data_IF_548482088644
#
_entry.id   IF_548482088644
#
_cell.length_a   1.000
_cell.length_b   1.000
_cell.length_c   1.000
_cell.angle_alpha   90.00
_cell.angle_beta   90.00
_cell.angle_gamma   90.00
#
_symmetry.space_group_name_H-M   'P 1'
#
loop_
_entity.id
_entity.type
_entity.pdbx_description
1 polymer ?
#
# COMPACT_ATOMS: atom_id res chain seq x y z
N UNK A 1 17.31 6.73 -18.12
CA UNK A 1 15.64 7.21 -17.90
C UNK A 1 15.05 7.65 -16.99
N UNK A 2 14.78 8.93 -16.66
CA UNK A 2 14.43 9.57 -16.12
C UNK A 2 13.23 8.98 -15.31
N UNK A 3 13.35 8.74 -13.97
CA UNK A 3 12.58 8.35 -13.07
C UNK A 3 11.48 9.57 -12.21
N UNK A 4 10.31 9.65 -13.00
CA UNK A 4 9.93 11.20 -12.51
C UNK A 4 8.65 11.64 -11.86
N UNK A 5 8.23 10.41 -11.18
CA UNK A 5 7.58 10.35 -10.35
C UNK A 5 8.03 9.91 -8.76
N UNK A 6 8.77 9.67 -8.15
CA UNK A 6 9.55 9.26 -6.94
C UNK A 6 10.67 10.23 -6.81
N UNK A 7 10.71 11.01 -5.55
CA UNK A 7 12.01 11.60 -5.29
C UNK A 7 12.84 10.61 -4.04
N UNK A 8 13.93 10.45 -4.36
CA UNK A 8 14.67 9.83 -3.67
C UNK A 8 15.78 10.86 -2.73
N UNK A 9 15.94 9.64 -1.42
CA UNK A 9 17.47 9.99 -0.81
C UNK A 9 18.50 8.99 -1.31
N UNK A 10 19.61 9.46 -1.13
CA UNK A 10 20.86 8.78 -1.69
C UNK A 10 21.20 7.60 -1.41
N UNK A 11 20.60 6.83 -0.32
CA UNK A 11 21.37 5.42 0.75
C UNK A 11 19.89 5.08 0.95
N UNK A 12 20.17 3.45 0.95
CA UNK A 12 19.11 2.49 1.61
C UNK A 12 19.42 1.15 0.80
N UNK A 13 19.67 -0.18 1.78
CA UNK A 13 19.09 -1.16 1.33
C UNK A 13 18.07 -1.95 2.07
N UNK A 14 17.06 -2.42 1.80
CA UNK A 14 15.91 -2.66 2.46
C UNK A 14 15.60 -4.38 2.19
N UNK A 15 15.32 -5.39 3.33
CA UNK A 15 15.18 -6.91 2.87
C UNK A 15 13.92 -6.99 2.88
N UNK A 16 12.87 -5.90 2.97
CA UNK A 16 11.61 -6.66 3.08
C UNK A 16 10.60 -5.55 3.06
N UNK A 17 9.58 -5.74 2.08
CA UNK A 17 8.53 -4.50 1.72
C UNK A 17 7.30 -5.04 2.43
N UNK A 18 6.50 -4.09 2.83
CA UNK A 18 4.52 -4.35 3.19
C UNK A 18 3.97 -3.43 2.44
N UNK A 19 3.12 -3.50 1.08
CA UNK A 19 2.52 -2.37 0.40
C UNK A 19 0.90 -2.76 1.27
N UNK A 20 -0.01 -1.46 0.88
CA UNK A 20 -0.84 -1.40 1.33
C UNK A 20 -1.43 -0.19 0.27
N UNK A 21 -2.40 -0.38 -0.16
CA UNK A 21 -2.87 0.95 -1.55
C UNK A 21 -4.16 0.64 -1.24
N UNK A 22 -4.99 1.24 0.28
CA UNK A 22 -6.39 1.46 0.27
C UNK A 22 -7.33 3.04 0.19
N UNK A 23 -8.64 2.67 0.33
CA UNK A 23 -9.59 4.29 0.35
C UNK A 23 -9.18 5.40 1.17
N UNK A 24 -9.25 6.29 0.62
CA UNK A 24 -8.72 7.80 1.43
C UNK A 24 -9.20 7.61 3.06
N UNK A 25 -7.78 7.54 3.92
CA UNK A 25 -8.27 7.42 5.38
C UNK A 25 -9.61 8.71 6.06
N UNK A 26 -10.27 8.59 6.99
CA UNK A 26 -11.55 9.44 6.65
C UNK A 26 -11.22 10.63 7.66
N UNK A 27 -11.66 11.44 7.67
CA UNK A 27 -11.68 12.97 8.28
C UNK A 27 -11.58 12.67 9.73
N UNK A 28 -10.66 13.17 10.44
CA UNK A 28 -10.49 13.11 11.81
C UNK A 28 -11.66 14.16 12.35
N UNK A 29 -12.80 13.50 12.79
CA UNK A 29 -13.83 13.94 13.86
C UNK A 29 -14.65 15.20 13.29
N UNK A 30 -15.93 14.29 12.50
CA UNK A 30 -16.75 15.35 12.57
C UNK A 30 -18.36 15.51 11.17
N UNK A 31 -17.64 14.68 10.36
CA UNK A 31 -18.23 14.59 8.92
C UNK A 31 -19.35 12.97 8.55
N UNK A 32 -20.12 13.09 8.03
CA UNK A 32 -20.95 12.04 7.69
C UNK A 32 -20.32 11.00 6.96
N UNK A 33 -20.93 10.11 7.40
CA UNK A 33 -20.18 8.92 6.79
C UNK A 33 -21.05 8.97 4.93
N UNK A 34 -20.69 9.37 4.26
CA UNK A 34 -20.44 9.10 3.09
C UNK A 34 -20.75 7.44 2.40
N UNK A 35 -20.79 6.63 2.46
CA UNK A 35 -21.33 5.26 2.32
C UNK A 35 -21.29 4.82 1.04
N UNK A 36 -20.15 5.33 0.19
CA UNK A 36 -19.93 5.57 -1.39
C UNK A 36 -19.15 5.40 -2.07
N UNK A 37 -17.28 4.98 -1.53
CA UNK A 37 -16.31 4.22 -2.29
C UNK A 37 -16.05 3.45 -1.52
N UNK A 38 -16.88 2.05 -1.58
CA UNK A 38 -16.19 0.91 -0.88
C UNK A 38 -14.90 0.41 -1.89
N UNK A 39 -13.70 0.82 -2.29
CA UNK A 39 -13.05 0.48 -2.79
C UNK A 39 -12.98 -1.10 -2.06
N UNK A 40 -12.85 -1.70 -2.83
CA UNK A 40 -13.07 -3.29 -1.94
C UNK A 40 -11.46 -4.02 -1.41
N UNK A 41 -10.82 -3.73 -1.17
CA UNK A 41 -9.53 -3.37 -0.69
C UNK A 41 -9.18 -3.60 0.62
N UNK A 42 -9.61 -2.80 0.95
CA UNK A 42 -9.27 -2.04 2.39
C UNK A 42 -10.35 -2.13 3.42
N UNK A 43 -10.98 -3.48 3.86
CA UNK A 43 -12.88 -3.16 4.74
C UNK A 43 -12.13 -2.58 5.96
N UNK A 44 -13.38 -1.60 6.35
CA UNK A 44 -13.00 -1.22 8.38
C UNK A 44 -12.06 -0.60 8.21
N UNK A 45 -10.59 -0.49 7.15
CA UNK A 45 -9.27 0.27 7.11
C UNK A 45 -8.15 -0.95 8.23
N UNK A 46 -8.70 -2.03 8.19
CA UNK A 46 -8.03 -3.05 8.53
C UNK A 46 -6.45 -3.08 8.18
N UNK A 47 -6.49 -3.31 6.62
CA UNK A 47 -5.14 -3.32 6.02
C UNK A 47 -4.05 -1.88 6.53
N UNK A 48 -4.55 -0.83 6.37
CA UNK A 48 -3.71 0.73 6.32
C UNK A 48 -3.74 0.61 8.16
N UNK A 49 -4.48 0.02 8.41
CA UNK A 49 -4.22 0.16 10.32
C UNK A 49 -3.41 -0.83 11.15
N UNK A 50 -2.80 -1.67 10.26
CA UNK A 50 -1.71 -2.77 10.40
C UNK A 50 -0.29 -2.30 9.62
N UNK A 51 -0.79 -1.56 8.33
CA UNK A 51 0.45 -1.23 8.05
C UNK A 51 1.06 0.39 9.05
N UNK A 52 0.10 0.78 9.43
CA UNK A 52 0.19 2.40 10.67
C UNK A 52 1.14 1.30 11.54
N UNK A 53 0.35 0.75 12.05
CA UNK A 53 0.66 -0.30 13.58
C UNK A 53 2.46 -0.44 13.07
N UNK A 54 2.70 -1.05 11.67
CA UNK A 54 4.29 -1.70 11.89
C UNK A 54 4.81 -0.40 11.63
N UNK A 55 4.71 0.46 11.14
CA UNK A 55 5.40 1.76 10.86
C UNK A 55 5.70 2.03 12.29
N UNK A 56 4.78 2.75 13.40
CA UNK A 56 4.76 2.86 14.83
C UNK A 56 5.92 2.21 15.84
N UNK A 57 5.73 0.87 15.73
CA UNK A 57 6.08 -0.02 16.16
C UNK A 57 7.75 -0.53 15.79
N UNK A 58 8.02 -0.23 14.53
CA UNK A 58 9.42 0.13 13.98
C UNK A 58 10.14 1.02 13.72
N UNK A 59 9.62 2.51 14.19
CA UNK A 59 10.38 3.55 14.12
C UNK A 59 10.38 3.56 12.43
N UNK A 60 9.32 3.68 11.66
CA UNK A 60 9.29 3.66 10.28
C UNK A 60 9.39 5.17 10.38
N UNK A 61 10.46 5.95 8.97
CA UNK A 61 10.45 7.44 9.10
C UNK A 61 9.93 7.55 7.49
N UNK A 62 9.45 8.98 6.88
CA UNK A 62 9.24 9.06 5.74
C UNK A 62 10.15 8.91 4.76
N UNK A 63 10.65 8.32 4.14
CA UNK A 63 11.61 8.06 3.08
C UNK A 63 11.31 8.19 1.12
N UNK A 64 10.09 8.26 0.53
CA UNK A 64 9.48 8.98 -0.43
C UNK A 64 8.25 9.21 -0.49
N UNK A 65 8.18 9.81 -1.56
CA UNK A 65 6.40 9.98 -1.27
C UNK A 65 6.14 10.02 -3.22
N UNK A 66 4.88 9.41 -3.64
CA UNK A 66 4.17 9.23 -4.67
C UNK A 66 3.55 10.40 -5.56
N UNK A 67 4.39 10.91 -6.75
CA UNK A 67 3.61 12.87 -6.93
C UNK A 67 2.15 12.06 -7.62
N UNK A 68 1.17 13.04 -6.78
CA UNK A 68 -0.48 12.11 -6.66
C UNK A 68 -0.71 13.00 -8.07
N UNK A 69 -0.01 13.88 -9.00
CA UNK A 69 -0.66 14.77 -10.20
C UNK A 69 -0.36 13.68 -11.05
N UNK A 70 0.67 12.40 -10.73
CA UNK A 70 0.59 11.43 -12.20
C UNK A 70 -0.63 10.37 -12.39
N UNK A 71 -0.78 9.75 -11.13
CA UNK A 71 -1.36 8.83 -10.66
C UNK A 71 -3.06 8.81 -9.94
N UNK A 72 -3.32 10.38 -9.44
CA UNK A 72 -4.61 10.82 -9.27
C UNK A 72 -5.38 11.77 -10.27
N UNK A 73 -6.85 11.28 -10.23
CA UNK A 73 -8.32 12.12 -10.96
C UNK A 73 -8.53 12.86 -9.62
N UNK A 74 -8.07 13.64 -9.21
CA UNK A 74 -8.73 15.11 -8.40
C UNK A 74 -10.09 15.28 -8.61
N UNK A 75 -10.70 15.02 -9.29
CA UNK A 75 -12.59 14.78 -9.68
C UNK A 75 -12.73 13.74 -8.90
N UNK A 76 -12.48 12.63 -8.79
CA UNK A 76 -12.46 11.60 -7.73
C UNK A 76 -11.85 11.66 -6.47
N UNK A 77 -10.96 12.14 -6.63
CA UNK A 77 -10.05 11.82 -5.23
C UNK A 77 -9.77 13.01 -4.79
N UNK A 78 -10.94 13.93 -3.98
CA UNK A 78 -10.30 15.35 -3.94
C UNK A 78 -9.17 15.44 -2.75
N UNK A 79 -8.50 16.56 -2.76
CA UNK A 79 -7.50 17.29 -2.08
C UNK A 79 -8.74 17.77 -0.85
N UNK A 80 -8.26 17.78 0.46
CA UNK A 80 -8.96 18.14 1.75
C UNK A 80 -8.28 19.46 2.08
N UNK A 81 -9.25 20.55 2.42
CA UNK A 81 -8.79 21.72 2.98
C UNK A 81 -8.65 20.86 5.05
N UNK A 82 -8.19 21.19 5.47
CA UNK A 82 -7.80 20.72 6.74
C UNK A 82 -7.32 22.29 7.54
N UNK A 83 -7.68 22.95 8.70
CA UNK A 83 -7.65 24.53 9.49
C UNK A 83 -6.24 23.65 10.39
N UNK A 84 -5.40 24.03 10.86
CA UNK A 84 -4.62 24.06 11.89
C UNK A 84 -5.29 24.66 13.57
N UNK A 85 -4.52 24.74 14.43
CA UNK A 85 -4.91 25.31 15.32
C UNK A 85 -4.97 27.01 15.29
N UNK A 86 -4.37 27.08 14.64
CA UNK A 86 -3.91 28.82 14.83
C UNK A 86 -5.34 28.95 13.17
N UNK A 87 -6.21 28.13 12.68
CA UNK A 87 -7.03 28.44 11.67
C UNK A 87 -6.81 28.92 10.54
N UNK A 88 -5.26 28.80 9.99
CA UNK A 88 -5.23 28.90 8.83
C UNK A 88 -4.83 27.38 8.05
N UNK A 89 -5.64 27.92 7.01
CA UNK A 89 -6.17 26.36 5.92
C UNK A 89 -5.30 25.90 5.24
N UNK A 90 -4.89 25.17 5.42
CA UNK A 90 -4.23 23.97 4.76
C UNK A 90 -4.67 22.94 3.55
N UNK A 91 -3.86 22.94 2.61
CA UNK A 91 -4.11 21.85 1.46
C UNK A 91 -3.47 20.52 2.01
N UNK A 92 -4.30 19.45 2.63
CA UNK A 92 -3.91 18.14 1.71
C UNK A 92 -4.50 17.38 0.74
N UNK A 93 -3.05 16.97 -0.19
CA UNK A 93 -3.46 16.40 -1.59
C UNK A 93 -3.10 14.72 -1.21
N UNK A 94 -4.38 13.88 -1.76
CA UNK A 94 -3.65 12.44 -1.90
C UNK A 94 -2.48 11.78 -2.00
N UNK A 95 -2.03 11.15 -1.49
CA UNK A 95 -0.60 10.86 -1.74
C UNK A 95 -0.26 9.28 -1.42
N UNK A 96 0.73 8.58 -2.13
CA UNK A 96 1.70 7.39 -1.47
C UNK A 96 2.51 7.46 -0.70
N UNK A 97 2.41 7.05 0.87
CA UNK A 97 3.67 7.64 0.71
C UNK A 97 4.43 5.79 1.26
N UNK A 98 5.81 6.19 1.16
CA UNK A 98 6.98 5.49 1.30
C UNK A 98 7.43 5.89 2.80
N UNK A 99 7.88 4.96 3.63
CA UNK A 99 8.39 4.54 5.22
C UNK A 99 9.47 3.98 4.76
N UNK A 100 10.82 4.25 5.18
CA UNK A 100 11.54 3.01 5.48
C UNK A 100 11.78 2.80 7.22
N UNK A 101 12.15 1.52 7.71
CA UNK A 101 12.73 1.40 9.19
C UNK A 101 14.18 1.76 9.12
N UNK A 102 14.60 2.61 10.26
CA UNK A 102 15.72 2.57 10.64
C UNK A 102 16.91 1.36 10.68
N UNK A 103 18.01 1.03 10.31
CA UNK A 103 19.08 0.09 10.36
C UNK A 103 18.65 -0.29 11.98
N UNK A 104 17.64 -1.45 11.94
CA UNK A 104 17.23 -2.04 13.55
C UNK A 104 17.18 -3.45 13.74
N UNK A 105 18.62 -4.01 13.42
CA UNK A 105 19.00 -5.40 13.00
C UNK A 105 18.20 -6.54 11.82
N UNK A 106 17.71 -7.33 12.32
CA UNK A 106 17.79 -8.13 11.09
C UNK A 106 16.75 -8.14 10.04
N UNK A 107 15.97 -7.37 10.27
CA UNK A 107 14.82 -6.81 8.91
C UNK A 107 14.52 -5.65 8.78
N UNK A 108 15.27 -5.07 7.54
CA UNK A 108 14.36 -3.92 6.73
C UNK A 108 13.48 -3.91 6.67
N UNK A 109 12.54 -2.86 6.56
CA UNK A 109 11.04 -2.51 6.30
C UNK A 109 10.81 -1.80 5.27
N UNK A 110 10.68 -1.70 4.33
CA UNK A 110 9.73 -0.62 3.55
C UNK A 110 8.21 -0.62 3.53
N UNK A 111 7.56 0.06 3.83
CA UNK A 111 5.75 0.60 3.93
C UNK A 111 5.43 1.37 3.39
N UNK A 112 4.46 1.07 2.32
CA UNK A 112 4.16 1.84 1.35
C UNK A 112 2.74 1.71 1.58
N UNK A 113 1.81 3.26 2.20
CA UNK A 113 0.59 3.33 2.05
C UNK A 113 0.00 4.44 1.40
N UNK A 114 -0.98 4.38 0.89
CA UNK A 114 -2.02 5.41 0.33
C UNK A 114 -3.21 4.84 -0.51
N UNK A 115 -3.85 5.63 -1.02
CA UNK A 115 -5.06 5.24 -2.40
C UNK A 115 -4.74 4.77 -3.28
N UNK A 116 -5.74 3.60 -4.11
CA UNK A 116 -5.64 2.97 -4.96
C UNK A 116 -5.17 4.02 -5.98
N UNK A 117 -4.75 3.99 -6.57
CA UNK A 117 -4.27 5.13 -8.00
C UNK A 117 -5.43 5.08 -8.98
N UNK A 118 -5.86 6.03 -9.59
CA UNK A 118 -7.11 5.81 -10.78
C UNK A 118 -6.40 5.84 -12.26
N UNK A 119 -5.13 6.11 -11.73
CA UNK A 119 -4.39 6.54 -13.34
C UNK A 119 -3.10 5.77 -13.78
N UNK A 120 -2.40 5.33 -14.42
CA UNK A 120 -1.63 5.04 -15.14
C UNK A 120 -0.99 3.52 -14.38
N UNK A 121 -1.77 2.55 -14.09
CA UNK A 121 -1.47 1.80 -13.25
C UNK A 121 -0.10 0.98 -13.29
N UNK A 122 0.39 0.69 -15.31
CA UNK A 122 1.23 0.18 -15.37
C UNK A 122 2.44 1.03 -15.43
N UNK A 123 2.72 2.30 -15.26
CA UNK A 123 4.06 3.18 -14.84
C UNK A 123 3.31 2.86 -13.23
N UNK A 124 2.70 3.05 -12.72
CA UNK A 124 2.57 3.08 -10.99
C UNK A 124 3.33 1.67 -10.34
N UNK A 125 3.24 0.84 -10.67
CA UNK A 125 3.42 -0.80 -10.84
C UNK A 125 5.05 -0.78 -10.73
N UNK A 126 5.54 -0.16 -12.33
CA UNK A 126 6.80 0.06 -12.73
C UNK A 126 7.70 0.70 -12.10
N UNK A 127 7.35 1.47 -11.43
CA UNK A 127 7.87 2.55 -10.07
C UNK A 127 8.05 1.90 -8.64
N UNK A 128 6.90 1.02 -8.26
CA UNK A 128 6.82 -0.25 -7.58
C UNK A 128 8.06 -0.91 -7.42
N UNK A 129 8.15 -1.72 -8.56
CA UNK A 129 8.93 -2.66 -8.97
C UNK A 129 10.20 -2.25 -9.02
N UNK A 130 10.24 -0.85 -9.67
CA UNK A 130 11.86 -0.26 -9.61
C UNK A 130 12.13 0.27 -8.10
N UNK A 131 11.47 0.90 -7.38
CA UNK A 131 11.64 1.19 -6.10
C UNK A 131 12.08 -0.97 -5.41
N UNK A 132 11.62 -1.67 -5.47
CA UNK A 132 11.70 -2.84 -5.00
C UNK A 132 12.82 -3.52 -5.22
N UNK A 133 13.11 -3.20 -6.46
CA UNK A 133 14.96 -3.47 -7.54
C UNK A 133 15.97 -2.90 -7.27
N UNK A 134 15.81 -1.52 -6.72
CA UNK A 134 16.64 -0.34 -5.90
C UNK A 134 17.12 -0.15 -4.45
N UNK A 135 16.37 -1.16 -3.70
CA UNK A 135 16.52 -1.69 -2.34
C UNK A 135 17.05 -3.22 -2.46
N UNK A 136 16.96 -4.00 -3.21
CA UNK A 136 16.85 -5.29 -3.46
C UNK A 136 16.15 -5.73 -2.45
N UNK A 137 14.75 -5.77 -2.58
CA UNK A 137 13.51 -6.36 -2.03
C UNK A 137 13.46 -8.03 -2.36
N UNK A 138 13.79 -8.76 -1.28
CA UNK A 138 13.48 -10.26 -1.02
C UNK A 138 12.05 -10.62 -1.27
N UNK A 139 10.55 -9.39 -0.92
CA UNK A 139 9.80 -10.23 -0.90
C UNK A 139 9.02 -8.81 -0.92
N UNK A 140 7.63 -8.90 -1.69
CA UNK A 140 6.79 -8.06 -1.66
C UNK A 140 5.45 -8.53 -1.09
N UNK A 141 4.79 -8.02 0.17
CA UNK A 141 3.57 -8.72 0.49
C UNK A 141 2.43 -7.46 0.37
N UNK A 142 1.68 -7.56 -0.25
CA UNK A 142 0.35 -6.50 -0.33
C UNK A 142 -0.81 -6.56 0.75
N UNK A 143 -1.30 -6.13 1.65
CA UNK A 143 -2.31 -6.21 2.45
C UNK A 143 -3.74 -6.13 1.96
N UNK A 144 -4.72 -6.25 2.00
CA UNK A 144 -5.83 -6.05 2.16
C UNK A 144 -6.91 -6.38 2.99
N UNK A 145 -8.18 -5.82 3.24
CA UNK A 145 -9.26 -6.46 3.69
C UNK A 145 -10.58 -6.66 3.17
N UNK A 146 -11.14 -7.58 3.37
CA UNK A 146 -12.57 -8.27 2.70
C UNK A 146 -13.88 -8.02 3.53
N UNK A 147 -14.99 -7.56 3.25
CA UNK A 147 -15.49 -7.40 4.26
C UNK A 147 -16.33 -9.04 3.54
N UNK A 148 -16.63 -9.66 5.48
CA UNK A 148 -17.22 -10.88 5.39
C UNK A 148 -18.54 -11.02 6.54
N UNK A 149 -19.30 -11.82 5.92
CA UNK A 149 -20.24 -12.25 7.22
C UNK A 149 -19.70 -13.05 8.31
N UNK A 150 -19.18 -12.62 9.16
CA UNK A 150 -18.66 -13.22 10.08
C UNK A 150 -19.07 -12.86 11.68
N UNK A 151 -19.15 -13.08 12.42
CA UNK A 151 -20.23 -12.57 13.72
C UNK A 151 -18.89 -11.84 14.23
N UNK A 152 -18.87 -10.57 14.85
CA UNK A 152 -17.67 -9.88 15.64
C UNK A 152 -17.11 -10.89 16.51
N UNK A 153 -17.89 -11.72 17.21
CA UNK A 153 -17.32 -13.03 18.37
C UNK A 153 -16.30 -13.47 17.97
N UNK A 154 -16.31 -13.96 16.67
CA UNK A 154 -15.34 -14.72 16.16
C UNK A 154 -14.01 -14.41 15.71
N UNK A 155 -12.88 -14.95 15.78
CA UNK A 155 -11.41 -14.45 14.99
C UNK A 155 -11.98 -14.39 13.88
N UNK A 156 -11.01 -13.15 13.73
CA UNK A 156 -10.56 -13.22 12.18
C UNK A 156 -9.82 -13.68 11.52
N UNK A 157 -10.54 -14.31 10.38
CA UNK A 157 -9.64 -15.36 9.56
C UNK A 157 -8.69 -14.40 8.56
N UNK A 158 -7.33 -14.88 8.55
CA UNK A 158 -6.55 -14.44 7.25
C UNK A 158 -6.40 -15.14 6.52
N UNK A 159 -6.53 -14.81 5.45
CA UNK A 159 -6.22 -15.46 3.98
C UNK A 159 -4.50 -14.94 3.44
N UNK A 160 -3.93 -15.97 2.58
CA UNK A 160 -2.60 -15.45 1.94
C UNK A 160 -2.71 -15.84 0.60
N UNK A 161 -2.42 -15.78 -0.57
CA UNK A 161 -2.25 -15.85 -1.39
C UNK A 161 -0.78 -15.87 -2.44
N UNK A 162 0.06 -16.90 -2.71
CA UNK A 162 0.90 -16.58 -3.74
C UNK A 162 0.74 -17.41 -5.19
N UNK A 163 1.68 -16.71 -5.68
CA UNK A 163 1.73 -17.50 -7.24
C UNK A 163 3.23 -18.14 -7.00
N UNK A 164 4.22 -18.07 -6.10
CA UNK A 164 5.60 -18.56 -5.71
C UNK A 164 5.46 -20.07 -5.12
N UNK A 165 5.38 -21.05 -5.49
CA UNK A 165 5.05 -22.47 -5.38
C UNK A 165 5.91 -22.35 -4.30
N UNK A 166 7.13 -21.84 -3.71
CA UNK A 166 8.25 -22.47 -3.00
C UNK A 166 7.70 -21.58 -1.80
N UNK A 167 6.86 -20.04 -1.31
CA UNK A 167 6.98 -19.37 -0.76
C UNK A 167 5.26 -19.74 -0.38
N UNK A 168 4.31 -20.08 -1.24
CA UNK A 168 3.15 -20.59 -1.02
C UNK A 168 3.24 -21.71 0.11
N UNK A 169 4.14 -22.67 -0.50
CA UNK A 169 4.70 -23.70 0.86
C UNK A 169 5.38 -23.05 2.15
N UNK A 170 5.61 -22.20 1.63
CA UNK A 170 6.85 -21.72 3.24
C UNK A 170 5.86 -20.87 3.83
N UNK A 171 4.69 -20.33 3.71
CA UNK A 171 4.15 -19.58 4.44
C UNK A 171 2.57 -20.19 4.68
N UNK A 172 2.42 -21.20 3.77
CA UNK A 172 0.86 -22.02 4.26
C UNK A 172 0.21 -21.24 3.11
N UNK A 173 0.33 -20.43 2.17
CA UNK A 173 -0.76 -19.60 1.63
C UNK A 173 -1.04 -20.87 0.25
N UNK A 174 -2.44 -20.43 0.03
CA UNK A 174 -3.37 -20.97 -1.09
C UNK A 174 -2.71 -20.31 -2.67
N UNK A 175 -2.85 -21.20 -3.77
CA UNK A 175 -2.58 -20.15 -4.96
C UNK A 175 -4.08 -19.68 -5.33
N UNK A 176 -3.98 -18.40 -5.96
CA UNK A 176 -5.11 -18.06 -6.19
C UNK A 176 -5.83 -18.69 -7.53
N UNK A 177 -6.85 -19.22 -7.29
CA UNK A 177 -7.99 -19.69 -8.74
C UNK A 177 -8.64 -18.37 -9.43
N UNK A 178 -8.25 -17.29 -8.96
CA UNK A 178 -9.61 -16.07 -9.06
C UNK A 178 -9.07 -15.48 -10.30
N UNK A 179 -10.55 -15.77 -11.62
CA UNK A 179 -10.81 -15.25 -12.60
C UNK A 179 -11.62 -13.60 -12.66
N UNK A 180 -11.24 -13.04 -13.28
CA UNK A 180 -12.13 -11.42 -13.17
C UNK A 180 -11.53 -10.54 -13.17
N UNK A 181 -12.18 -9.25 -13.03
CA UNK A 181 -11.75 -7.98 -12.68
C UNK A 181 -10.55 -8.12 -11.54
N UNK A 182 -9.96 -7.17 -11.64
CA UNK A 182 -8.95 -6.65 -10.51
C UNK A 182 -8.24 -5.47 -10.00
N UNK A 183 -8.18 -5.43 -8.25
CA UNK A 183 -7.66 -3.88 -8.51
C UNK A 183 -6.01 -3.87 -8.57
N UNK A 184 -5.59 -2.16 -8.27
CA UNK A 184 -4.19 -2.62 -8.38
C UNK A 184 -3.02 -3.27 -8.12
N UNK A 185 -3.69 -4.33 -6.61
CA UNK A 185 -2.66 -5.32 -5.79
C UNK A 185 -2.46 -6.17 -6.91
N UNK A 186 -3.60 -6.53 -8.14
CA UNK A 186 -3.57 -7.77 -8.63
C UNK A 186 -2.64 -7.66 -9.65
N UNK A 187 -2.69 -6.43 -9.94
CA UNK A 187 -1.60 -5.86 -11.01
C UNK A 187 -0.24 -5.58 -10.62
N UNK A 188 0.03 -5.56 -9.44
CA UNK A 188 1.24 -5.12 -9.13
C UNK A 188 2.15 -6.63 -8.66
N UNK A 189 1.14 -7.62 -8.41
CA UNK A 189 0.94 -9.05 -8.36
C UNK A 189 1.93 -9.82 -9.69
N UNK A 190 1.06 -9.36 -10.66
CA UNK A 190 2.04 -9.26 -11.95
C UNK A 190 2.62 -8.36 -12.41
N UNK A 191 2.89 -7.71 -11.86
CA UNK A 191 4.12 -6.58 -12.17
C UNK A 191 5.47 -7.53 -11.86
N UNK A 192 5.22 -8.40 -10.28
CA UNK A 192 6.38 -8.66 -9.47
C UNK A 192 6.73 -10.18 -10.02
N UNK A 193 5.96 -10.61 -10.77
CA UNK A 193 5.98 -11.84 -11.49
C UNK A 193 6.71 -11.75 -12.45
N UNK A 194 6.38 -10.78 -13.40
CA UNK A 194 7.17 -10.20 -14.55
C UNK A 194 8.69 -10.13 -14.52
N UNK A 195 8.64 -9.27 -13.25
CA UNK A 195 9.94 -8.77 -13.21
C UNK A 195 10.84 -9.96 -12.45
N UNK A 196 11.06 -10.83 -11.31
CA UNK A 196 11.19 -11.85 -11.39
C UNK A 196 11.27 -11.74 -9.66
N UNK A 197 10.34 -10.66 -9.07
CA UNK A 197 10.03 -10.36 -7.79
C UNK A 197 9.11 -11.11 -6.71
N UNK A 198 9.79 -11.86 -5.76
CA UNK A 198 8.57 -13.14 -4.85
C UNK A 198 7.59 -12.13 -4.38
N UNK A 199 6.57 -12.35 -4.50
CA UNK A 199 5.01 -11.80 -3.70
C UNK A 199 4.12 -11.95 -3.66
N UNK A 200 3.24 -12.01 -2.42
CA UNK A 200 1.98 -12.48 -1.65
C UNK A 200 0.91 -11.50 -1.47
N UNK A 201 -0.42 -11.88 -1.58
CA UNK A 201 -1.02 -10.97 -0.45
C UNK A 201 -1.90 -11.84 0.25
#
# INVERSE_FOLDING_TARGET
RRWAAIRWPRTCGASGWVLELGPCPPVADGGALDAGNDSGNDAGDAASTAVRHLRDRLDASPFATVDPEVFFDFTSTRPVVELDDSSVRTLRWPTVEVCATADHGDVELITILGIEPQLRWRTFCDEIVGLARMTNAQLVLTLGALLAEVAHTRPTSVFGTSYDEHLALQLGLEQSTYEGPTGIVGVLHNACIEAGIPSAS
#
